data_IF_497436503824
#
_entry.id   IF_497436503824
#
_cell.length_a   1.000
_cell.length_b   1.000
_cell.length_c   1.000
_cell.angle_alpha   90.00
_cell.angle_beta   90.00
_cell.angle_gamma   90.00
#
_symmetry.space_group_name_H-M   'P 1'
#
loop_
_entity.id
_entity.type
_entity.pdbx_description
1 polymer ?
#
# COMPACT_ATOMS: atom_id res chain seq x y z
N UNK A 1 3.99 -4.33 -4.97
CA UNK A 1 2.52 -4.07 -5.58
C UNK A 1 2.87 -4.42 -7.36
N UNK A 2 2.21 -5.57 -7.20
CA UNK A 2 2.33 -6.28 -8.64
C UNK A 2 1.46 -5.91 -9.58
N UNK A 3 2.19 -5.35 -10.90
CA UNK A 3 1.33 -5.36 -12.02
C UNK A 3 1.73 -5.87 -13.25
N UNK A 4 0.84 -7.31 -13.41
CA UNK A 4 1.32 -8.15 -14.59
C UNK A 4 0.92 -7.63 -15.64
N UNK A 5 0.57 -6.56 -16.31
CA UNK A 5 0.26 -6.50 -17.65
C UNK A 5 1.44 -5.73 -18.56
N UNK A 6 2.75 -5.01 -17.17
CA UNK A 6 3.91 -4.42 -17.28
C UNK A 6 4.55 -5.23 -16.94
N UNK A 7 4.65 -6.57 -16.37
CA UNK A 7 5.48 -7.58 -15.78
C UNK A 7 6.56 -6.44 -14.75
N UNK A 8 6.21 -6.09 -13.79
CA UNK A 8 6.41 -4.85 -12.63
C UNK A 8 6.04 -4.96 -11.43
N UNK A 9 7.23 -5.04 -10.35
CA UNK A 9 6.53 -5.06 -9.22
C UNK A 9 7.25 -4.38 -8.18
N UNK A 10 6.82 -3.19 -7.58
CA UNK A 10 6.41 -1.58 -7.22
C UNK A 10 6.79 -2.06 -5.56
N UNK A 11 8.10 -1.87 -4.82
CA UNK A 11 8.52 -1.45 -3.97
C UNK A 11 8.50 -0.48 -3.08
N UNK A 12 7.31 -0.29 -2.21
CA UNK A 12 8.33 1.50 -1.24
C UNK A 12 8.34 1.03 0.14
N UNK A 13 8.95 2.02 0.62
CA UNK A 13 9.37 2.05 1.81
C UNK A 13 9.30 4.23 2.32
N UNK A 14 8.44 3.86 3.59
CA UNK A 14 7.98 5.23 3.57
C UNK A 14 9.45 5.74 4.53
N UNK A 15 10.58 5.00 4.86
CA UNK A 15 11.39 5.82 5.33
C UNK A 15 12.89 4.80 4.57
N UNK A 16 14.03 5.79 4.28
CA UNK A 16 14.69 4.78 3.65
C UNK A 16 15.93 3.66 5.13
N UNK A 17 14.47 2.84 5.16
CA UNK A 17 15.16 1.86 6.09
C UNK A 17 15.59 0.17 5.62
N UNK A 18 16.04 -0.48 6.70
CA UNK A 18 16.97 -1.80 6.51
C UNK A 18 16.24 -2.36 6.15
N UNK A 19 14.54 -2.51 6.29
CA UNK A 19 13.61 -3.11 5.62
C UNK A 19 13.76 -3.57 4.10
N UNK A 20 13.84 -2.42 3.13
CA UNK A 20 13.66 -2.40 1.91
C UNK A 20 14.32 -3.49 1.38
N UNK A 21 15.56 -4.23 1.32
CA UNK A 21 16.34 -6.03 1.67
C UNK A 21 15.10 -6.81 1.72
N UNK A 22 14.73 -6.61 2.78
CA UNK A 22 13.81 -7.83 3.37
C UNK A 22 12.06 -7.80 2.02
N UNK A 23 11.62 -6.31 2.08
CA UNK A 23 10.74 -5.75 0.88
C UNK A 23 11.50 -6.59 -0.32
N UNK A 24 12.00 -6.27 -0.68
CA UNK A 24 12.61 -6.77 -1.68
C UNK A 24 12.90 -8.59 -2.34
N UNK A 25 13.21 -9.22 -1.39
CA UNK A 25 12.98 -10.85 -0.94
C UNK A 25 11.70 -10.75 -1.09
N UNK A 26 11.37 -10.75 -0.23
CA UNK A 26 9.90 -10.92 -0.24
C UNK A 26 8.72 -10.96 -1.63
N UNK A 27 9.24 -9.36 -2.74
CA UNK A 27 8.68 -8.96 -4.33
C UNK A 27 9.10 -10.44 -4.56
N UNK A 28 10.40 -10.87 -4.67
CA UNK A 28 11.31 -11.75 -5.60
C UNK A 28 10.25 -13.27 -5.33
N UNK A 29 10.23 -13.39 -3.69
CA UNK A 29 9.19 -14.69 -3.64
C UNK A 29 8.06 -14.88 -4.37
N UNK A 30 7.24 -13.49 -4.34
CA UNK A 30 6.05 -13.48 -5.04
C UNK A 30 5.87 -13.54 -6.37
N UNK A 31 6.89 -12.73 -7.06
CA UNK A 31 7.06 -12.84 -8.23
C UNK A 31 7.47 -14.53 -8.80
N UNK A 32 8.63 -15.63 -8.22
CA UNK A 32 8.53 -16.83 -8.12
C UNK A 32 7.34 -18.18 -8.18
N UNK A 33 6.28 -17.26 -7.79
CA UNK A 33 4.96 -18.01 -7.51
C UNK A 33 3.84 -17.54 -8.67
N UNK A 34 4.27 -16.99 -9.24
CA UNK A 34 3.46 -16.37 -10.47
C UNK A 34 3.39 -17.58 -11.49
N UNK A 35 2.78 -17.69 -12.18
CA UNK A 35 2.34 -19.03 -13.37
C UNK A 35 3.73 -18.54 -14.27
N UNK A 36 4.06 -19.67 -14.93
CA UNK A 36 5.44 -19.21 -15.47
C UNK A 36 5.03 -18.32 -17.20
N UNK A 37 3.63 -18.41 -17.51
CA UNK A 37 3.75 -17.74 -18.35
C UNK A 37 3.51 -15.97 -18.53
N UNK A 38 3.81 -15.37 -16.83
CA UNK A 38 3.63 -14.21 -16.16
C UNK A 38 5.02 -13.82 -15.83
N UNK A 39 5.93 -14.78 -15.58
CA UNK A 39 6.98 -14.64 -14.50
C UNK A 39 8.37 -14.36 -15.49
N UNK A 40 8.13 -14.73 -17.04
CA UNK A 40 9.46 -13.81 -18.04
C UNK A 40 9.00 -12.69 -17.99
N UNK A 41 10.09 -11.86 -17.08
CA UNK A 41 10.69 -10.65 -17.02
C UNK A 41 9.84 -9.79 -16.26
N UNK A 42 9.44 -10.25 -15.29
CA UNK A 42 8.79 -9.31 -13.63
C UNK A 42 10.09 -8.27 -13.28
N UNK A 43 10.36 -7.14 -13.59
CA UNK A 43 11.22 -6.29 -12.72
C UNK A 43 11.05 -5.87 -11.45
N UNK A 44 11.96 -5.61 -10.45
CA UNK A 44 11.47 -4.96 -9.34
C UNK A 44 12.00 -3.82 -9.13
N UNK A 45 11.05 -2.67 -9.31
CA UNK A 45 11.67 -1.16 -9.27
C UNK A 45 11.00 -0.58 -7.68
N UNK A 46 11.57 0.39 -7.18
CA UNK A 46 11.16 1.47 -6.11
C UNK A 46 9.80 2.18 -6.89
N UNK A 47 9.25 2.75 -6.26
CA UNK A 47 7.87 3.41 -5.90
C UNK A 47 8.52 4.55 -5.70
N UNK A 48 8.15 5.39 -6.31
CA UNK A 48 8.64 7.14 -5.96
C UNK A 48 6.78 7.90 -5.89
N UNK A 49 7.06 7.75 -4.56
CA UNK A 49 5.82 8.12 -4.19
C UNK A 49 5.42 10.38 -3.99
N UNK A 50 6.28 10.64 -3.85
CA UNK A 50 6.55 12.38 -3.94
C UNK A 50 6.33 12.02 -2.49
N UNK A 51 5.80 11.51 -1.54
CA UNK A 51 5.38 11.98 -0.09
C UNK A 51 6.01 12.79 0.85
N UNK A 52 7.82 12.11 0.35
CA UNK A 52 8.74 12.40 0.75
C UNK A 52 9.02 11.47 1.89
N UNK A 53 10.11 11.57 3.10
CA UNK A 53 10.72 10.70 4.37
C UNK A 53 9.82 10.85 5.18
N UNK A 54 9.19 9.63 5.92
CA UNK A 54 8.53 9.76 7.05
C UNK A 54 10.19 10.10 8.19
N UNK A 55 9.40 11.12 9.11
CA UNK A 55 10.60 11.11 9.99
C UNK A 55 10.19 10.70 11.75
N UNK A 56 9.07 9.62 11.45
CA UNK A 56 8.97 9.12 12.80
C UNK A 56 8.81 7.47 12.69
N UNK A 57 8.35 7.10 14.04
CA UNK A 57 8.55 5.85 13.88
C UNK A 57 6.93 5.07 13.69
N UNK A 58 5.81 6.11 13.44
CA UNK A 58 4.57 5.83 13.94
C UNK A 58 3.48 5.45 12.90
N UNK A 59 3.96 6.57 11.94
CA UNK A 59 3.27 7.15 10.87
C UNK A 59 3.82 5.86 9.28
N UNK A 60 4.28 5.26 9.58
CA UNK A 60 4.59 4.15 8.45
C UNK A 60 3.63 3.55 7.60
N UNK A 61 2.80 2.93 8.47
CA UNK A 61 0.90 2.83 7.90
C UNK A 61 0.37 3.40 6.80
N UNK A 62 0.70 5.17 7.36
CA UNK A 62 -0.26 5.66 6.87
C UNK A 62 0.61 5.83 5.23
N UNK A 63 1.66 5.99 5.68
CA UNK A 63 2.32 6.15 4.16
C UNK A 63 2.47 4.94 3.12
N UNK A 64 2.36 3.72 3.59
CA UNK A 64 1.83 2.76 2.73
C UNK A 64 0.85 2.80 2.22
N UNK A 65 -0.13 3.27 3.38
CA UNK A 65 -1.60 3.28 3.07
C UNK A 65 -2.06 4.22 1.46
N UNK A 66 -1.06 5.85 1.63
CA UNK A 66 -1.96 6.83 0.87
C UNK A 66 -0.84 6.62 -0.15
N UNK A 67 0.60 5.59 -0.64
CA UNK A 67 1.38 5.43 -2.04
C UNK A 67 0.61 4.24 -2.34
N UNK A 68 0.04 3.64 -1.73
CA UNK A 68 -1.15 2.66 -2.26
C UNK A 68 -2.20 3.25 -2.89
N UNK A 69 -3.06 4.26 -2.23
CA UNK A 69 -3.81 5.12 -2.99
C UNK A 69 -3.53 5.87 -4.17
N UNK A 70 -2.56 6.04 -4.10
CA UNK A 70 -1.66 7.00 -5.21
C UNK A 70 -1.32 5.52 -6.53
N UNK A 71 -0.55 4.76 -6.22
CA UNK A 71 -0.23 3.80 -7.04
C UNK A 71 -2.15 3.29 -7.80
N UNK A 72 -3.04 3.15 -7.16
CA UNK A 72 -4.42 3.02 -7.83
C UNK A 72 -4.87 3.72 -8.51
N UNK A 73 -4.25 5.13 -8.95
CA UNK A 73 -4.23 6.53 -9.43
C UNK A 73 -5.39 7.57 -8.94
N UNK A 74 -5.39 7.71 -7.59
CA UNK A 74 -5.86 8.24 -6.53
C UNK A 74 -4.71 9.54 -6.71
N UNK A 75 -5.44 11.06 -6.36
CA UNK A 75 -4.73 12.27 -6.73
C UNK A 75 -3.75 12.18 -5.74
N UNK A 76 -2.45 12.58 -6.53
CA UNK A 76 -0.99 12.84 -5.67
C UNK A 76 -1.18 13.74 -4.90
N UNK A 77 -0.50 13.71 -3.45
CA UNK A 77 -0.15 14.55 -2.23
C UNK A 77 1.26 15.04 -2.41
N UNK A 78 1.14 16.36 -2.21
CA UNK A 78 2.30 16.89 -2.07
C UNK A 78 3.13 16.39 -0.88
N UNK A 79 4.07 16.67 -0.29
CA UNK A 79 4.76 16.65 1.50
C UNK A 79 3.44 16.55 2.11
N UNK A 80 3.56 15.58 3.11
CA UNK A 80 2.80 15.81 4.13
C UNK A 80 2.99 16.29 5.39
N UNK A 81 2.22 17.20 5.88
CA UNK A 81 2.69 17.82 7.37
C UNK A 81 1.69 16.49 8.16
N UNK A 82 1.94 17.11 9.54
CA UNK A 82 1.56 16.36 10.47
C UNK A 82 0.15 16.33 10.53
N UNK A 83 -0.12 17.47 10.64
CA UNK A 83 -1.90 17.82 10.19
C UNK A 83 -2.41 16.94 9.72
N UNK A 84 -1.81 17.07 8.21
CA UNK A 84 -2.54 15.82 7.00
C UNK A 84 -2.44 14.11 7.85
N UNK A 85 -1.52 14.06 8.18
CA UNK A 85 -0.94 12.55 8.68
C UNK A 85 -1.86 12.00 9.77
N UNK A 86 -2.60 13.57 10.83
CA UNK A 86 -3.74 13.11 11.26
C UNK A 86 -5.23 12.85 10.95
N UNK A 87 -5.18 14.06 9.65
CA UNK A 87 -6.66 13.82 9.19
C UNK A 87 -6.75 12.33 8.47
N UNK A 88 -5.40 12.06 7.48
CA UNK A 88 -5.42 10.77 6.52
C UNK A 88 -5.75 9.39 7.56
N UNK A 89 -5.53 9.59 9.29
CA UNK A 89 -5.59 8.24 10.21
C UNK A 89 -6.70 8.20 10.10
N UNK A 90 -7.30 9.64 10.71
CA UNK A 90 -8.98 9.71 11.02
C UNK A 90 -9.55 9.36 9.44
N UNK A 91 -9.53 9.50 8.78
CA UNK A 91 -10.18 9.13 7.47
C UNK A 91 -10.14 7.41 7.01
N UNK A 92 -8.66 6.89 7.27
CA UNK A 92 -9.02 5.35 7.55
C UNK A 92 -9.43 4.96 8.66
N UNK A 93 -9.76 5.02 9.67
CA UNK A 93 -10.83 4.92 11.26
C UNK A 93 -11.99 4.33 10.68
N UNK A 94 -12.67 6.08 10.24
CA UNK A 94 -13.76 5.90 9.85
C UNK A 94 -14.31 5.09 8.46
N UNK A 95 -13.38 4.83 7.79
CA UNK A 95 -13.18 4.16 6.77
C UNK A 95 -13.74 2.41 7.40
N UNK A 96 -12.69 2.08 7.76
CA UNK A 96 -12.75 0.78 8.80
C UNK A 96 -13.91 0.65 9.45
N UNK A 97 -14.35 1.26 10.54
CA UNK A 97 -15.79 1.54 11.35
C UNK A 97 -17.04 1.44 9.92
N UNK A 98 -17.06 1.89 9.14
CA UNK A 98 -18.10 2.06 7.65
C UNK A 98 -18.26 0.54 7.62
N UNK A 99 -17.04 -0.07 7.25
CA UNK A 99 -16.83 -1.51 6.87
C UNK A 99 -17.15 -2.47 8.12
N UNK A 100 -17.27 -2.47 9.11
CA UNK A 100 -17.52 -2.84 10.07
C UNK A 100 -19.17 -3.22 10.33
N UNK A 101 -19.44 -1.72 10.38
CA UNK A 101 -21.01 -1.38 10.34
C UNK A 101 -21.74 -2.12 9.12
N UNK A 102 -21.41 -2.23 7.75
CA UNK A 102 -21.62 -3.15 6.39
C UNK A 102 -22.05 -4.39 6.95
N UNK A 103 -20.85 -4.94 7.46
CA UNK A 103 -20.35 -6.39 7.35
C UNK A 103 -21.41 -7.07 8.45
N UNK A 104 -21.98 -6.33 9.32
CA UNK A 104 -22.52 -6.36 10.73
C UNK A 104 -23.66 -6.79 10.16
N UNK A 105 -24.13 -5.64 9.27
CA UNK A 105 -25.29 -5.61 8.43
C UNK A 105 -25.59 -6.51 7.70
N UNK A 106 -24.80 -6.93 6.42
CA UNK A 106 -24.39 -8.11 5.48
C UNK A 106 -24.45 -9.30 6.39
N UNK A 107 -24.58 -9.62 7.09
CA UNK A 107 -24.30 -10.52 8.51
C UNK A 107 -25.83 -11.16 8.84
N UNK A 108 -26.50 -9.79 9.16
CA UNK A 108 -27.55 -10.28 9.72
C UNK A 108 -28.75 -10.42 8.37
N UNK A 109 -28.51 -9.79 7.28
CA UNK A 109 -29.06 -10.52 6.20
C UNK A 109 -28.80 -11.53 6.01
N UNK A 110 -28.26 -12.11 6.00
CA UNK A 110 -27.60 -13.77 5.64
C UNK A 110 -28.22 -14.54 6.58
N UNK A 111 -29.17 -14.46 7.61
CA UNK A 111 -29.97 -15.28 8.97
C UNK A 111 -31.53 -15.26 8.09
N UNK A 112 -31.57 -15.65 7.05
CA UNK A 112 -33.09 -15.82 6.61
C UNK A 112 -32.95 -17.68 5.87
#
# INVERSE_FOLDING_TARGET
MLTLGTCEAYIYDSSPSSYLLGIRAVAQTLINLLPREVDEGFRVRNYESGLGVQTDSYNCGIYVLLAFEMFCGAEPLDLLDKKTLQCMRYRYLLQRQKMKGLVIKVAGCLQI
#
